data_IF_362435338012
#
_entry.id   IF_362435338012
#
_cell.length_a   1.000
_cell.length_b   1.000
_cell.length_c   1.000
_cell.angle_alpha   90.00
_cell.angle_beta   90.00
_cell.angle_gamma   90.00
#
_symmetry.space_group_name_H-M   'P 1'
#
loop_
_entity.id
_entity.type
_entity.pdbx_description
1 polymer ?
#
# COMPACT_ATOMS: atom_id res chain seq x y z
N UNK A 1 -3.67 23.60 -16.74
CA UNK A 1 -1.84 23.79 -17.68
C UNK A 1 -0.77 24.11 -16.12
N UNK A 2 -1.42 24.67 -15.16
CA UNK A 2 -0.61 25.22 -14.09
C UNK A 2 -0.20 23.15 -13.04
N UNK A 3 -1.41 22.75 -12.90
CA UNK A 3 -1.34 21.52 -12.68
C UNK A 3 -0.51 20.54 -12.98
N UNK A 4 -0.62 20.40 -14.63
CA UNK A 4 0.04 19.56 -15.19
C UNK A 4 1.67 19.77 -15.64
N UNK A 5 1.95 21.09 -15.31
CA UNK A 5 3.53 21.28 -15.41
C UNK A 5 4.20 20.53 -13.82
N UNK A 6 3.96 21.17 -12.76
CA UNK A 6 4.07 20.09 -11.59
C UNK A 6 3.81 18.89 -11.48
N UNK A 7 3.00 17.91 -11.87
CA UNK A 7 2.62 17.23 -12.14
C UNK A 7 3.96 16.31 -12.42
N UNK A 8 4.22 16.65 -14.15
CA UNK A 8 5.15 16.67 -14.90
C UNK A 8 6.85 17.15 -14.21
N UNK A 9 7.06 17.98 -13.14
CA UNK A 9 8.16 18.14 -12.89
C UNK A 9 8.62 16.88 -11.76
N UNK A 10 7.44 16.57 -11.27
CA UNK A 10 7.29 15.40 -9.95
C UNK A 10 7.36 14.18 -10.91
N UNK A 11 6.79 14.04 -12.13
CA UNK A 11 7.46 12.61 -12.48
C UNK A 11 9.02 12.68 -13.03
N UNK A 12 9.43 13.54 -13.88
CA UNK A 12 10.44 13.64 -13.89
C UNK A 12 11.83 13.87 -13.01
N UNK A 13 11.67 13.64 -11.55
CA UNK A 13 12.09 13.84 -10.70
C UNK A 13 12.01 12.31 -10.02
N UNK A 14 10.87 12.12 -10.10
CA UNK A 14 11.08 10.12 -9.80
C UNK A 14 11.74 9.45 -11.31
N UNK A 15 11.25 9.98 -12.32
CA UNK A 15 12.15 9.13 -13.23
C UNK A 15 13.73 8.90 -13.51
N UNK A 16 14.36 10.69 -13.06
CA UNK A 16 15.55 10.52 -12.47
C UNK A 16 16.08 9.80 -11.56
N UNK A 17 15.49 9.64 -10.30
CA UNK A 17 15.60 8.82 -9.37
C UNK A 17 15.72 7.37 -9.76
N UNK A 18 14.91 6.89 -10.75
CA UNK A 18 14.72 4.92 -10.90
C UNK A 18 15.79 5.05 -12.19
N UNK A 19 16.26 6.26 -12.86
CA UNK A 19 17.24 6.34 -14.23
C UNK A 19 18.56 6.06 -13.33
N UNK A 20 19.05 6.97 -12.13
CA UNK A 20 20.21 6.61 -11.62
C UNK A 20 20.23 5.15 -10.53
N UNK A 21 19.24 4.89 -10.23
CA UNK A 21 19.10 3.44 -9.55
C UNK A 21 19.07 1.90 -10.86
N UNK A 22 19.32 2.63 -12.06
CA UNK A 22 19.34 1.63 -12.80
C UNK A 22 18.51 0.44 -12.83
N UNK A 23 17.11 0.92 -12.80
CA UNK A 23 15.87 -0.01 -12.74
C UNK A 23 15.15 0.27 -13.54
N UNK A 24 15.73 1.19 -14.60
CA UNK A 24 14.38 1.18 -15.75
C UNK A 24 14.13 -0.34 -16.66
N UNK A 25 15.37 -1.12 -16.99
CA UNK A 25 14.92 -1.55 -17.61
C UNK A 25 14.45 -3.29 -17.05
N UNK A 26 13.98 -2.72 -15.78
CA UNK A 26 13.61 -4.08 -15.05
C UNK A 26 11.63 -3.38 -14.85
N UNK A 27 11.71 -1.99 -15.39
CA UNK A 27 10.18 -1.70 -15.39
C UNK A 27 9.30 -1.98 -16.44
N UNK A 28 9.20 -3.28 -17.25
CA UNK A 28 8.81 -4.11 -18.01
C UNK A 28 7.25 -4.00 -18.39
N UNK A 29 6.76 -3.83 -17.28
CA UNK A 29 5.11 -3.80 -16.83
C UNK A 29 4.83 -2.71 -16.38
N UNK A 30 5.23 -1.43 -16.99
CA UNK A 30 4.96 -0.26 -16.83
C UNK A 30 4.91 0.85 -14.99
N UNK A 31 4.15 1.82 -15.44
CA UNK A 31 4.06 2.33 -13.88
C UNK A 31 2.78 2.13 -13.75
N UNK A 32 2.24 2.13 -12.63
CA UNK A 32 0.38 2.13 -11.87
C UNK A 32 0.53 3.54 -10.96
N UNK A 33 -0.18 4.28 -11.07
CA UNK A 33 -0.66 5.56 -10.51
C UNK A 33 -1.53 4.88 -8.99
N UNK A 34 -1.69 5.51 -7.88
CA UNK A 34 -2.23 4.86 -7.30
C UNK A 34 -2.63 6.19 -6.49
N UNK A 35 -3.66 6.66 -5.50
CA UNK A 35 -4.05 7.65 -4.62
C UNK A 35 -4.73 8.68 -5.47
N UNK A 36 -5.15 9.54 -5.04
CA UNK A 36 -6.45 10.43 -4.79
C UNK A 36 -5.62 11.59 -6.43
N UNK A 37 -4.36 11.89 -6.24
CA UNK A 37 -3.89 12.09 -7.49
C UNK A 37 -4.06 12.01 -8.63
N UNK A 38 -4.02 10.53 -8.89
CA UNK A 38 -4.72 9.69 -9.86
C UNK A 38 -5.68 9.64 -10.36
N UNK A 39 -6.48 10.07 -9.62
CA UNK A 39 -7.63 10.83 -10.17
C UNK A 39 -8.06 12.27 -11.06
N UNK A 40 -6.46 13.05 -11.51
CA UNK A 40 -6.25 14.21 -11.82
C UNK A 40 -6.72 13.95 -13.76
N UNK A 41 -7.41 14.53 -14.62
CA UNK A 41 -7.73 13.97 -15.64
C UNK A 41 -5.99 14.09 -16.71
N UNK A 42 -6.16 13.10 -17.54
CA UNK A 42 -5.50 13.21 -18.22
C UNK A 42 -3.69 12.31 -17.84
N UNK A 43 -3.67 12.55 -16.40
CA UNK A 43 -2.21 12.09 -15.26
C UNK A 43 -1.67 10.37 -16.18
N UNK A 44 -2.45 9.61 -16.43
CA UNK A 44 -1.77 8.89 -17.16
C UNK A 44 -1.17 8.69 -18.73
N UNK A 45 -1.80 9.88 -19.42
CA UNK A 45 -1.13 10.50 -20.53
C UNK A 45 0.26 10.69 -20.06
N UNK A 46 0.11 12.10 -19.37
CA UNK A 46 1.28 12.00 -18.67
C UNK A 46 2.51 11.64 -18.12
N UNK A 47 2.07 10.40 -17.49
CA UNK A 47 3.05 9.59 -16.84
C UNK A 47 3.63 8.36 -18.12
N UNK A 48 2.97 8.44 -19.66
CA UNK A 48 3.14 7.72 -20.48
C UNK A 48 4.23 8.38 -21.44
N UNK A 49 3.97 9.77 -21.46
CA UNK A 49 5.34 10.99 -22.17
C UNK A 49 6.32 11.09 -21.12
N UNK A 50 6.04 10.94 -19.77
CA UNK A 50 7.63 11.35 -19.03
C UNK A 50 8.22 10.11 -18.84
N UNK A 51 7.87 8.85 -18.18
CA UNK A 51 8.44 7.39 -17.86
C UNK A 51 8.76 6.63 -19.25
N UNK A 52 8.27 7.26 -20.90
CA UNK A 52 8.54 6.27 -21.75
C UNK A 52 7.93 4.69 -21.45
N UNK A 53 6.92 4.75 -20.65
CA UNK A 53 6.49 3.58 -20.04
C UNK A 53 4.85 3.08 -20.30
N UNK A 54 3.77 2.17 -20.23
CA UNK A 54 2.78 1.73 -20.25
C UNK A 54 2.50 2.62 -18.77
N UNK A 55 1.15 3.00 -18.79
CA UNK A 55 0.65 4.04 -17.31
C UNK A 55 -0.59 3.39 -17.16
N UNK A 56 -0.96 3.17 -16.26
CA UNK A 56 -2.68 2.97 -15.96
C UNK A 56 -2.50 3.47 -14.29
N UNK A 57 -3.77 3.08 -13.74
CA UNK A 57 -4.55 3.43 -12.71
C UNK A 57 -4.35 2.11 -11.83
N UNK A 58 -4.32 2.20 -10.70
CA UNK A 58 -4.19 1.05 -10.12
C UNK A 58 -5.55 0.91 -9.41
N UNK A 59 -6.08 -0.60 -9.41
CA UNK A 59 -7.50 -1.15 -8.96
C UNK A 59 -7.21 -2.14 -7.40
N UNK A 60 -7.70 -1.98 -6.73
CA UNK A 60 -7.94 -2.89 -5.45
C UNK A 60 -8.62 -4.12 -5.51
N UNK A 61 -8.85 -4.37 -6.66
CA UNK A 61 -9.89 -6.08 -7.18
C UNK A 61 -9.45 -7.17 -6.46
N UNK A 62 -8.21 -6.93 -5.74
CA UNK A 62 -7.59 -8.73 -5.55
C UNK A 62 -7.98 -8.53 -4.10
N UNK A 63 -9.08 -7.69 -3.15
CA UNK A 63 -9.40 -8.18 -1.65
C UNK A 63 -10.76 -8.59 -2.41
N UNK A 64 -11.01 -10.11 -1.53
CA UNK A 64 -12.91 -10.29 -1.43
C UNK A 64 -13.51 -9.55 -0.13
N UNK A 65 -14.35 -9.27 -0.43
CA UNK A 65 -15.65 -8.92 0.24
C UNK A 65 -15.75 -7.28 0.25
N UNK A 66 -14.56 -6.37 -0.76
CA UNK A 66 -14.77 -4.98 -0.91
C UNK A 66 -15.41 -4.75 -1.90
N UNK A 67 -16.48 -3.57 -1.36
CA UNK A 67 -17.53 -3.17 -2.10
C UNK A 67 -16.95 -2.13 -3.53
N UNK A 68 -17.32 -2.07 -4.72
CA UNK A 68 -17.13 -1.62 -6.18
C UNK A 68 -16.67 -0.25 -5.29
N UNK A 69 -17.52 0.20 -4.60
CA UNK A 69 -16.98 1.49 -4.09
C UNK A 69 -15.67 1.84 -3.40
N UNK A 70 -14.96 1.19 -3.34
CA UNK A 70 -13.76 0.84 -2.52
C UNK A 70 -12.42 0.66 -3.17
N UNK A 71 -12.99 0.05 -4.31
CA UNK A 71 -11.98 -0.36 -5.49
C UNK A 71 -11.43 1.18 -6.66
N UNK A 72 -10.90 2.46 -5.56
CA UNK A 72 -10.79 3.48 -5.83
C UNK A 72 -9.18 3.42 -6.07
N UNK A 73 -8.50 4.48 -6.77
CA UNK A 73 -7.28 4.77 -6.61
C UNK A 73 -6.89 5.11 -5.15
N UNK A 74 -7.60 6.44 -4.84
CA UNK A 74 -7.55 6.39 -3.44
C UNK A 74 -7.27 5.69 -1.83
N UNK A 75 -8.17 4.82 -2.14
CA UNK A 75 -8.10 3.85 -1.29
C UNK A 75 -7.17 2.62 -0.82
N UNK A 76 -6.14 2.70 -2.70
CA UNK A 76 -4.96 1.64 -2.36
C UNK A 76 -3.98 1.64 -1.13
N UNK A 77 -3.61 2.91 -0.54
CA UNK A 77 -2.94 2.75 0.53
C UNK A 77 -3.38 2.13 2.02
N UNK A 78 -4.64 2.52 2.24
CA UNK A 78 -5.35 1.95 3.22
C UNK A 78 -5.67 0.55 3.22
N UNK A 79 -6.18 0.31 1.97
CA UNK A 79 -6.26 -1.29 1.45
C UNK A 79 -5.32 -2.21 1.86
N UNK A 80 -3.77 -1.27 1.37
CA UNK A 80 -2.69 -2.52 1.74
C UNK A 80 -2.18 -2.29 2.91
N UNK A 81 -2.54 -1.30 3.80
CA UNK A 81 -2.23 -1.14 5.27
C UNK A 81 -3.00 -2.45 6.68
N UNK A 82 -4.41 -2.67 5.71
CA UNK A 82 -5.05 -3.88 5.90
C UNK A 82 -4.57 -4.91 5.74
N UNK A 83 -4.21 -5.04 4.45
CA UNK A 83 -3.48 -6.38 4.26
C UNK A 83 -2.21 -6.58 5.28
N UNK A 84 -1.58 -5.44 5.27
CA UNK A 84 -0.42 -5.83 5.81
C UNK A 84 -0.39 -6.42 7.26
N UNK A 85 -1.68 -5.18 7.72
CA UNK A 85 -1.46 -5.68 9.07
C UNK A 85 -2.19 -7.28 9.66
N UNK A 86 -2.76 -7.51 8.68
CA UNK A 86 -3.60 -9.08 8.64
C UNK A 86 -2.55 -9.91 8.78
N UNK A 87 -1.48 -9.58 7.77
CA UNK A 87 -0.35 -10.73 7.57
C UNK A 87 0.50 -10.83 8.80
N UNK A 88 0.88 -9.23 8.72
CA UNK A 88 1.80 -9.54 10.55
C UNK A 88 1.02 -9.75 11.78
N UNK A 89 -0.44 -10.12 11.76
CA UNK A 89 -0.92 -10.51 12.80
C UNK A 89 -0.91 -12.41 12.69
N UNK A 90 -0.81 -12.46 11.95
CA UNK A 90 -1.09 -13.84 11.75
C UNK A 90 0.79 -14.34 11.56
N UNK A 91 1.95 -13.33 11.65
CA UNK A 91 3.15 -14.20 11.52
C UNK A 91 3.52 -13.86 13.14
N UNK A 92 2.96 -13.03 14.19
CA UNK A 92 3.37 -12.91 14.69
C UNK A 92 2.31 -14.44 16.27
N UNK A 93 3.68 -14.43 17.03
CA UNK A 93 3.12 -15.52 17.90
C UNK A 93 1.91 -14.93 18.51
N UNK A 94 0.82 -15.50 18.55
CA UNK A 94 -0.44 -15.29 19.60
C UNK A 94 0.01 -14.60 21.03
N UNK A 95 0.16 -13.33 21.04
CA UNK A 95 0.78 -12.84 22.20
C UNK A 95 -0.89 -13.07 23.36
N UNK A 96 0.05 -14.26 24.32
CA UNK A 96 -1.04 -14.60 25.43
C UNK A 96 -1.82 -13.54 25.76
N UNK A 97 -3.03 -13.31 25.51
CA UNK A 97 -3.67 -11.98 26.11
C UNK A 97 -3.25 -12.09 27.35
N UNK A 98 -3.56 -10.88 27.42
CA UNK A 98 -2.87 -10.28 28.91
C UNK A 98 -3.67 -11.25 29.82
N UNK A 99 -5.10 -11.52 29.77
CA UNK A 99 -6.03 -12.17 30.32
C UNK A 99 -5.73 -13.67 30.91
N UNK A 100 -4.97 -14.21 29.83
CA UNK A 100 -4.19 -15.65 30.30
C UNK A 100 -2.95 -15.41 31.20
N UNK A 101 -2.34 -14.40 30.93
CA UNK A 101 -0.79 -13.89 31.51
C UNK A 101 -1.87 -14.12 33.50
N UNK A 102 -2.59 -12.86 33.36
CA UNK A 102 -3.21 -12.61 34.83
C UNK A 102 -3.74 -14.20 35.29
N UNK A 103 -4.35 -15.08 34.36
CA UNK A 103 -4.99 -16.06 34.89
C UNK A 103 -3.81 -17.03 35.51
N UNK A 104 -2.95 -16.99 34.71
CA UNK A 104 -1.71 -18.08 35.01
C UNK A 104 -1.40 -17.24 36.14
N UNK A 105 -1.16 -16.23 36.83
CA UNK A 105 -0.45 -15.60 37.96
C UNK A 105 -1.44 -15.75 39.07
N UNK A 106 -2.71 -15.44 39.16
CA UNK A 106 -3.98 -15.48 39.70
C UNK A 106 -3.60 -16.98 39.94
N UNK A 107 -3.82 -18.27 39.31
CA UNK A 107 -4.09 -19.81 39.29
C UNK A 107 -2.48 -20.03 40.55
N UNK A 108 -1.30 -19.52 39.76
CA UNK A 108 0.02 -19.92 40.84
C UNK A 108 -0.21 -18.88 42.53
N UNK A 109 -0.52 -17.75 42.66
CA UNK A 109 -1.02 -17.45 43.99
C UNK A 109 -2.40 -17.90 44.43
N UNK A 110 -3.12 -18.52 44.33
CA UNK A 110 -4.18 -18.98 44.71
C UNK A 110 -4.40 -20.46 45.05
N UNK A 111 -3.57 -20.81 43.68
CA UNK A 111 -3.69 -23.14 43.26
C UNK A 111 -2.69 -23.38 44.75
N UNK A 112 -1.88 -22.35 45.17
CA UNK A 112 -0.70 -22.83 46.07
C UNK A 112 -0.95 -23.31 47.63
N UNK A 113 -2.44 -23.12 48.22
CA UNK A 113 -3.04 -23.45 49.20
C UNK A 113 -3.51 -24.77 49.29
N UNK A 114 -3.13 -25.76 49.41
CA UNK A 114 -3.87 -26.70 49.97
C UNK A 114 -3.68 -26.47 52.07
#
# INVERSE_FOLDING_TARGET
>A
MIMSMRLREIFDLIANDIEKGGLVNYLRAGVVLCGGGARTPHITNLARDVFNLPAAIGRSSTVSGIKNALDEPEFSTSIGLIKFGAFQSQAMPKREGLGRAIRKQFVSIFGGRK
#
